data_IF_630625756009
#
_entry.id   IF_630625756009
#
_cell.length_a   1.000
_cell.length_b   1.000
_cell.length_c   1.000
_cell.angle_alpha   90.00
_cell.angle_beta   90.00
_cell.angle_gamma   90.00
#
_symmetry.space_group_name_H-M   'P 1'
#
loop_
_entity.id
_entity.type
_entity.pdbx_description
1 polymer ?
#
# COMPACT_ATOMS: atom_id res chain seq x y z
N UNK A 1 8.44 7.97 -8.66
CA UNK A 1 8.86 7.62 -7.40
C UNK A 1 9.66 6.77 -7.06
N UNK A 2 9.33 5.39 -7.57
CA UNK A 2 10.36 4.22 -7.89
C UNK A 2 11.58 4.57 -8.66
N UNK A 3 11.60 5.16 -9.73
CA UNK A 3 13.37 5.56 -10.27
C UNK A 3 13.92 6.45 -9.35
N UNK A 4 13.13 7.50 -8.18
CA UNK A 4 14.09 8.38 -7.14
C UNK A 4 14.45 7.77 -6.43
N UNK A 5 13.84 6.92 -5.38
CA UNK A 5 14.29 5.97 -4.34
C UNK A 5 15.61 5.23 -4.72
N UNK A 6 15.56 4.86 -6.08
CA UNK A 6 16.13 3.75 -6.42
C UNK A 6 17.55 4.04 -6.75
N UNK A 7 17.69 5.62 -7.65
CA UNK A 7 18.87 5.55 -7.97
C UNK A 7 20.13 6.31 -7.04
N UNK A 8 19.42 7.07 -5.97
CA UNK A 8 20.51 7.76 -5.09
C UNK A 8 21.51 8.73 -5.32
N UNK A 9 21.55 9.11 -6.53
CA UNK A 9 22.12 10.08 -7.25
C UNK A 9 21.54 10.60 -9.02
N UNK A 10 21.10 11.77 -9.11
CA UNK A 10 21.01 12.55 -10.39
C UNK A 10 21.66 11.90 -11.26
N UNK A 11 22.72 11.31 -11.80
CA UNK A 11 23.35 10.84 -12.60
C UNK A 11 23.47 9.81 -13.18
N UNK A 12 22.82 8.60 -12.22
CA UNK A 12 22.39 7.32 -12.43
C UNK A 12 20.86 7.16 -13.00
N UNK A 13 19.85 8.39 -12.84
CA UNK A 13 18.62 8.24 -13.22
C UNK A 13 18.94 8.57 -14.89
N UNK A 14 19.87 9.84 -15.25
CA UNK A 14 20.27 9.39 -16.81
C UNK A 14 20.55 8.75 -17.30
N UNK A 15 21.15 7.59 -16.29
CA UNK A 15 21.54 6.46 -17.23
C UNK A 15 21.06 5.09 -17.43
N UNK A 16 19.91 5.02 -16.80
CA UNK A 16 19.27 4.14 -16.35
C UNK A 16 19.55 2.44 -15.72
N UNK A 17 20.61 3.07 -14.65
CA UNK A 17 21.66 1.96 -14.14
C UNK A 17 20.64 1.36 -12.73
N UNK A 18 19.77 0.46 -13.26
CA UNK A 18 19.23 -0.19 -11.73
C UNK A 18 20.32 -0.57 -11.21
N UNK A 19 20.96 -0.41 -9.72
CA UNK A 19 21.69 -0.42 -9.14
C UNK A 19 21.83 -1.37 -8.51
N UNK A 20 20.63 -2.18 -7.70
CA UNK A 20 20.53 -3.23 -7.29
C UNK A 20 18.67 -4.47 -7.19
N UNK A 21 19.33 -5.18 -6.75
CA UNK A 21 18.91 -6.37 -6.69
C UNK A 21 16.89 -6.24 -6.44
N UNK A 22 16.72 -4.95 -5.24
CA UNK A 22 15.70 -4.84 -4.56
C UNK A 22 14.78 -3.95 -5.70
N UNK A 23 15.89 -3.28 -6.53
CA UNK A 23 14.76 -2.00 -7.31
C UNK A 23 13.81 -2.88 -8.61
N UNK A 24 14.52 -4.09 -9.48
CA UNK A 24 13.62 -4.75 -10.12
C UNK A 24 12.39 -5.06 -8.97
N UNK A 25 12.83 -5.74 -7.55
CA UNK A 25 11.38 -6.10 -6.65
C UNK A 25 10.35 -5.06 -6.84
N UNK A 26 11.10 -3.72 -6.43
CA UNK A 26 9.79 -2.57 -6.47
C UNK A 26 9.13 -2.55 -7.58
N UNK A 27 9.78 -2.31 -8.77
CA UNK A 27 9.23 -2.59 -9.74
C UNK A 27 8.49 -3.66 -10.47
N UNK A 28 8.62 -5.14 -10.22
CA UNK A 28 7.62 -6.06 -10.49
C UNK A 28 6.40 -6.22 -9.58
N UNK A 29 6.61 -5.71 -8.24
CA UNK A 29 5.46 -5.06 -6.89
C UNK A 29 5.04 -3.88 -8.12
N UNK A 30 5.21 -2.99 -8.10
CA UNK A 30 4.58 -1.93 -8.59
C UNK A 30 3.36 -2.40 -9.89
N UNK A 31 4.28 -2.91 -10.81
CA UNK A 31 3.29 -3.23 -12.07
C UNK A 31 2.10 -4.32 -11.46
N UNK A 32 2.68 -5.63 -10.37
CA UNK A 32 1.88 -6.46 -10.28
C UNK A 32 0.27 -5.85 -9.69
N UNK A 33 0.69 -4.42 -8.48
CA UNK A 33 0.04 -3.67 -7.89
C UNK A 33 -0.98 -3.23 -8.99
N UNK A 34 -0.46 -2.51 -9.89
CA UNK A 34 -1.19 -1.74 -10.87
C UNK A 34 -2.24 -3.11 -11.55
N UNK A 35 -1.79 -4.04 -12.03
CA UNK A 35 -2.59 -4.75 -12.42
C UNK A 35 -3.93 -5.52 -11.63
N UNK A 36 -3.23 -5.39 -10.44
CA UNK A 36 -4.35 -6.09 -9.39
C UNK A 36 -5.45 -4.95 -9.40
N UNK A 37 -5.31 -3.57 -9.30
CA UNK A 37 -5.86 -2.78 -9.13
C UNK A 37 -7.03 -2.32 -10.41
N UNK A 38 -6.21 -2.76 -11.69
CA UNK A 38 -7.14 -2.81 -12.70
C UNK A 38 -8.10 -3.95 -12.94
N UNK A 39 -7.69 -5.04 -12.57
CA UNK A 39 -8.66 -6.04 -12.93
C UNK A 39 -9.42 -6.38 -11.88
N UNK A 40 -9.21 -5.80 -10.71
CA UNK A 40 -10.71 -6.05 -9.44
C UNK A 40 -11.29 -4.50 -9.85
N UNK A 41 -10.98 -3.82 -9.61
CA UNK A 41 -11.94 -2.83 -10.59
C UNK A 41 -12.62 -3.25 -12.10
N UNK A 42 -12.52 -4.30 -12.80
CA UNK A 42 -13.09 -4.53 -13.65
C UNK A 42 -13.91 -5.59 -13.47
N UNK A 43 -13.66 -6.53 -12.47
CA UNK A 43 -14.73 -7.32 -12.29
C UNK A 43 -15.44 -7.34 -10.84
N UNK A 44 -15.02 -6.08 -10.04
CA UNK A 44 -15.86 -5.48 -8.96
C UNK A 44 -17.39 -5.58 -8.38
N UNK A 45 -17.99 -6.05 -10.50
CA UNK A 45 -19.07 -5.61 -10.30
C UNK A 45 -19.95 -7.21 -10.16
N UNK A 46 -18.94 -8.05 -10.48
CA UNK A 46 -19.33 -9.33 -10.76
C UNK A 46 -19.47 -10.62 -9.81
N UNK A 47 -18.24 -9.89 -9.02
CA UNK A 47 -17.46 -10.96 -7.76
C UNK A 47 -17.77 -10.09 -6.31
N UNK A 48 -18.80 -10.70 -5.33
CA UNK A 48 -18.51 -10.26 -3.79
C UNK A 48 -16.96 -9.97 -3.81
N UNK A 49 -16.84 -8.74 -2.93
CA UNK A 49 -15.61 -8.04 -2.89
C UNK A 49 -15.51 -9.02 -0.89
N UNK A 50 -15.89 -9.68 -0.87
CA UNK A 50 -15.41 -10.58 0.58
C UNK A 50 -15.17 -11.31 0.17
N UNK A 51 -15.20 -12.08 -1.17
CA UNK A 51 -15.19 -13.17 -1.42
C UNK A 51 -13.60 -13.08 -1.98
N UNK A 52 -13.58 -12.53 -2.72
CA UNK A 52 -12.14 -11.95 -3.34
C UNK A 52 -11.18 -11.84 -2.22
N UNK A 53 -11.29 -10.74 -1.14
CA UNK A 53 -10.19 -10.51 -0.26
C UNK A 53 -9.85 -11.98 0.65
N UNK A 54 -11.66 -12.84 0.92
CA UNK A 54 -10.85 -14.12 1.41
C UNK A 54 -10.02 -14.72 0.82
N UNK A 55 -9.86 -15.22 -0.84
CA UNK A 55 -9.41 -15.67 -1.44
C UNK A 55 -7.91 -15.42 -1.30
N UNK A 56 -7.78 -13.99 -1.42
CA UNK A 56 -6.20 -13.57 -1.23
C UNK A 56 -5.67 -13.65 -0.19
N UNK A 57 -6.71 -13.73 1.21
CA UNK A 57 -5.71 -13.96 2.56
C UNK A 57 -5.53 -15.30 2.45
N UNK A 58 -6.54 -16.27 2.34
CA UNK A 58 -6.06 -17.62 2.20
C UNK A 58 -5.18 -18.14 1.26
N UNK A 59 -4.91 -17.92 0.01
CA UNK A 59 -3.16 -17.86 -0.50
C UNK A 59 -2.34 -17.16 0.21
N UNK A 60 -2.80 -16.51 0.34
CA UNK A 60 -1.33 -15.85 1.25
C UNK A 60 -1.34 -16.37 2.49
N UNK A 61 -1.84 -17.21 3.45
CA UNK A 61 -2.24 -17.73 4.84
C UNK A 61 -1.39 -19.20 4.14
N UNK A 62 -1.67 -20.15 3.15
CA UNK A 62 -1.24 -21.45 2.79
C UNK A 62 0.34 -20.98 2.59
N UNK A 63 0.62 -19.85 1.53
CA UNK A 63 2.16 -19.69 1.45
C UNK A 63 2.84 -19.51 2.61
N UNK A 64 2.43 -18.57 3.44
CA UNK A 64 3.22 -18.28 4.79
C UNK A 64 3.20 -19.46 5.56
N UNK A 65 2.12 -19.98 5.37
CA UNK A 65 2.15 -21.32 6.22
C UNK A 65 3.28 -22.51 6.11
N UNK A 66 3.40 -22.97 4.66
CA UNK A 66 4.86 -23.63 4.17
C UNK A 66 5.77 -23.06 4.33
N UNK A 67 6.48 -21.60 4.23
CA UNK A 67 7.68 -20.52 4.42
C UNK A 67 7.69 -20.94 6.15
N UNK A 68 6.92 -20.77 6.99
CA UNK A 68 7.37 -21.07 8.44
C UNK A 68 7.28 -22.55 8.70
N UNK A 69 6.83 -23.40 8.00
CA UNK A 69 7.40 -24.76 8.71
C UNK A 69 9.06 -25.10 7.30
N UNK A 70 9.26 -24.49 6.38
CA UNK A 70 10.39 -24.81 6.00
C UNK A 70 11.21 -23.97 6.62
N UNK A 71 11.19 -23.13 7.62
CA UNK A 71 11.71 -22.16 8.62
C UNK A 71 12.47 -22.87 9.79
N UNK A 72 11.65 -23.44 10.10
CA UNK A 72 11.24 -24.50 11.46
C UNK A 72 11.05 -23.26 12.93
N UNK A 73 9.85 -22.24 12.07
CA UNK A 73 9.66 -20.91 12.69
C UNK A 73 8.40 -21.21 13.48
N UNK A 74 8.56 -20.75 14.61
CA UNK A 74 7.15 -20.89 15.65
C UNK A 74 6.04 -19.84 14.90
N UNK A 75 4.57 -20.25 14.53
CA UNK A 75 3.39 -19.45 14.35
C UNK A 75 2.91 -18.50 14.74
N UNK A 76 3.17 -18.05 16.24
CA UNK A 76 2.25 -17.36 17.07
C UNK A 76 3.94 -16.67 17.99
N UNK A 77 4.67 -15.50 17.60
CA UNK A 77 5.26 -15.31 18.88
C UNK A 77 5.23 -14.64 19.19
N UNK A 78 4.27 -13.85 19.24
CA UNK A 78 3.98 -12.49 20.06
C UNK A 78 2.44 -12.56 19.30
N UNK A 79 1.49 -12.08 20.42
CA UNK A 79 0.08 -10.90 20.35
C UNK A 79 0.17 -9.80 19.29
N UNK A 80 0.75 -9.23 19.02
CA UNK A 80 0.93 -7.95 18.59
C UNK A 80 0.93 -8.74 16.74
N UNK A 81 1.20 -10.06 16.58
CA UNK A 81 0.70 -10.50 15.39
C UNK A 81 -0.04 -10.64 14.89
N UNK A 82 -0.99 -11.03 16.09
CA UNK A 82 -2.97 -11.41 15.39
C UNK A 82 -3.28 -10.36 15.47
N UNK A 83 -2.88 -8.91 16.31
CA UNK A 83 -3.22 -7.35 16.09
C UNK A 83 -3.36 -6.88 15.00
N UNK A 84 -2.13 -7.23 14.54
CA UNK A 84 -1.67 -6.59 13.07
C UNK A 84 -2.27 -7.08 11.43
N UNK A 85 -2.21 -8.51 12.21
CA UNK A 85 -2.94 -9.59 10.68
C UNK A 85 -4.86 -8.96 10.75
N UNK A 86 -5.20 -8.99 12.21
CA UNK A 86 -6.44 -8.58 12.20
C UNK A 86 -7.11 -7.05 11.52
N UNK A 87 -6.05 -5.76 12.15
CA UNK A 87 -5.65 -4.59 11.69
C UNK A 87 -5.98 -4.54 9.94
N UNK A 88 -4.73 -5.41 9.70
CA UNK A 88 -4.69 -5.69 8.33
C UNK A 88 -6.02 -6.08 7.15
N UNK A 89 -6.56 -6.83 7.65
CA UNK A 89 -7.53 -8.13 7.36
C UNK A 89 -9.03 -6.85 7.09
N UNK A 90 -9.19 -5.99 8.17
CA UNK A 90 -10.59 -5.46 8.00
C UNK A 90 -9.84 -3.98 7.66
N UNK A 91 -8.62 -3.71 7.48
CA UNK A 91 -8.60 -2.60 6.44
C UNK A 91 -8.80 -2.84 4.93
N UNK A 92 -8.46 -4.15 4.62
CA UNK A 92 -8.35 -4.57 3.13
C UNK A 92 -10.21 -4.65 2.94
N UNK A 93 -10.62 -5.04 3.87
CA UNK A 93 -12.27 -4.75 3.28
C UNK A 93 -13.00 -4.07 3.34
N UNK A 94 -12.15 -3.33 4.18
CA UNK A 94 -13.13 -1.52 3.89
C UNK A 94 -12.10 -1.18 2.87
N UNK A 95 -11.19 -1.07 2.56
CA UNK A 95 -10.72 -0.94 1.15
C UNK A 95 -10.89 -1.20 -0.33
N UNK A 96 -11.78 -2.62 -0.50
CA UNK A 96 -11.88 -3.08 -1.05
C UNK A 96 -13.61 -2.76 -1.45
N UNK A 97 -14.30 -2.17 -0.45
CA UNK A 97 -15.78 -1.88 -0.40
C UNK A 97 -15.92 -0.53 -0.57
N UNK A 98 -14.82 0.15 0.19
CA UNK A 98 -14.73 1.91 -0.73
C UNK A 98 -14.53 1.60 -2.04
N UNK A 99 -13.82 0.71 -3.00
CA UNK A 99 -13.37 0.91 -4.31
C UNK A 99 -14.58 0.42 -4.80
N UNK A 100 -15.49 0.09 -4.45
CA UNK A 100 -16.88 -0.50 -5.08
C UNK A 100 -17.62 0.83 -4.68
N UNK A 101 -17.59 1.51 -3.55
CA UNK A 101 -18.95 2.66 -3.70
C UNK A 101 -17.85 3.82 -4.01
N UNK A 102 -16.79 4.22 -3.98
CA UNK A 102 -16.23 5.94 -4.52
C UNK A 102 -15.69 5.63 -6.01
N UNK A 103 -15.52 7.16 -5.97
CA UNK A 103 -14.68 7.16 -7.45
C UNK A 103 -13.55 6.80 -7.55
N UNK A 104 -12.72 6.32 -8.96
CA UNK A 104 -11.40 5.89 -8.69
C UNK A 104 -10.38 7.11 -8.59
N UNK A 105 -10.74 8.41 -8.42
CA UNK A 105 -9.32 9.63 -8.05
C UNK A 105 -10.16 9.26 -6.56
N UNK A 106 -10.90 9.40 -6.05
CA UNK A 106 -11.25 9.52 -4.62
C UNK A 106 -9.98 8.38 -3.74
N UNK A 107 -10.23 6.94 -4.53
CA UNK A 107 -9.70 5.91 -3.89
C UNK A 107 -8.19 6.37 -3.73
N UNK A 108 -7.96 6.85 -5.05
CA UNK A 108 -6.46 7.18 -5.41
C UNK A 108 -5.80 8.38 -4.38
N UNK A 109 -7.04 9.25 -3.96
CA UNK A 109 -6.69 10.27 -3.11
C UNK A 109 -6.18 9.73 -1.52
N UNK A 110 -7.27 8.94 -1.10
CA UNK A 110 -7.14 8.10 0.03
C UNK A 110 -5.67 7.17 0.35
N UNK A 111 -5.05 6.73 -0.55
CA UNK A 111 -4.47 5.60 -0.88
C UNK A 111 -2.80 7.12 -0.72
N UNK A 112 -3.19 8.33 -1.31
CA UNK A 112 -2.12 8.86 -1.67
C UNK A 112 -2.05 9.66 -0.03
N UNK A 113 -3.06 9.65 0.58
CA UNK A 113 -3.41 10.61 2.30
C UNK A 113 -2.59 9.44 3.11
N UNK A 114 -2.23 7.93 2.53
CA UNK A 114 -1.82 6.80 3.78
C UNK A 114 -0.75 7.43 4.59
N UNK A 115 0.64 7.68 4.34
CA UNK A 115 1.30 8.51 4.90
C UNK A 115 1.44 9.93 5.92
N UNK A 116 0.14 10.25 5.80
CA UNK A 116 -0.40 11.08 6.61
C UNK A 116 -1.04 10.45 7.50
N UNK A 117 -1.85 9.67 7.82
CA UNK A 117 -2.99 8.68 8.76
C UNK A 117 -1.31 7.95 9.13
N UNK A 118 -0.38 7.22 8.66
CA UNK A 118 0.37 6.62 9.12
C UNK A 118 1.63 7.36 10.43
N UNK A 119 1.81 8.79 9.73
CA UNK A 119 2.35 9.81 10.54
C UNK A 119 1.47 10.14 11.97
N UNK A 120 0.69 10.23 11.75
CA UNK A 120 -0.71 10.15 13.12
C UNK A 120 -0.87 9.51 13.94
N UNK A 121 -0.48 8.24 13.41
CA UNK A 121 -1.24 7.12 14.40
C UNK A 121 0.33 6.71 14.44
N UNK A 122 1.58 6.70 13.97
CA UNK A 122 3.20 6.65 14.49
C UNK A 122 3.49 7.66 15.59
N UNK A 123 2.63 8.76 16.29
CA UNK A 123 2.75 9.97 16.65
C UNK A 123 2.07 9.13 17.59
N UNK A 124 0.72 8.72 17.79
CA UNK A 124 -0.54 8.50 19.03
C UNK A 124 -0.11 7.39 18.94
N UNK A 125 0.27 6.14 18.87
CA UNK A 125 0.29 4.50 19.22
C UNK A 125 1.38 4.33 18.84
N UNK A 126 2.46 4.51 18.60
CA UNK A 126 3.91 4.59 19.00
C UNK A 126 4.66 5.55 19.61
N UNK A 127 4.50 6.83 19.88
CA UNK A 127 5.26 7.96 20.55
C UNK A 127 6.09 8.69 19.78
N UNK A 128 6.11 8.69 18.19
CA UNK A 128 7.39 8.89 17.45
C UNK A 128 7.02 10.25 17.61
N UNK A 129 8.25 11.25 17.17
CA UNK A 129 8.18 12.73 16.83
C UNK A 129 8.04 13.02 15.75
N UNK A 130 6.97 13.64 15.67
CA UNK A 130 6.88 14.58 14.25
C UNK A 130 7.65 15.13 13.74
N UNK A 131 8.63 15.11 12.86
CA UNK A 131 10.01 15.92 11.86
C UNK A 131 9.24 17.20 11.05
N UNK A 132 9.65 18.13 10.98
CA UNK A 132 8.96 19.28 9.97
C UNK A 132 9.17 19.01 9.07
N UNK A 133 10.06 18.24 8.48
CA UNK A 133 10.08 17.28 6.92
C UNK A 133 8.66 16.53 6.71
N UNK A 134 8.29 16.01 7.60
CA UNK A 134 7.10 15.06 7.68
C UNK A 134 5.84 16.24 7.44
N UNK A 135 6.01 17.13 8.30
CA UNK A 135 5.00 17.94 8.23
C UNK A 135 4.32 19.00 6.62
N UNK A 136 5.68 19.42 5.65
CA UNK A 136 6.30 19.83 4.69
C UNK A 136 5.42 18.54 3.88
N UNK A 137 5.55 17.87 3.75
CA UNK A 137 5.48 16.57 3.32
C UNK A 137 3.73 16.47 3.01
N UNK A 138 2.69 16.60 4.21
CA UNK A 138 1.76 16.23 4.85
C UNK A 138 0.78 17.46 3.65
N UNK A 139 1.67 18.91 4.16
CA UNK A 139 1.43 20.05 3.03
C UNK A 139 1.03 20.15 2.04
N UNK A 140 2.08 19.54 1.02
CA UNK A 140 2.44 19.26 -0.24
C UNK A 140 1.38 18.20 -0.66
N UNK A 141 1.35 17.20 -0.16
CA UNK A 141 -0.12 15.69 0.06
C UNK A 141 -1.13 17.09 -0.27
N UNK A 142 -1.54 17.21 0.53
CA UNK A 142 -3.23 17.86 0.81
C UNK A 142 -2.83 18.60 -0.43
N UNK A 143 -2.23 19.68 -0.84
CA UNK A 143 -2.05 20.66 -2.07
C UNK A 143 -2.50 19.65 -3.60
N UNK A 144 -1.35 18.57 -3.44
CA UNK A 144 -1.57 17.87 -4.23
C UNK A 144 -2.62 17.11 -4.87
N UNK A 145 -3.34 16.38 -3.48
CA UNK A 145 -4.95 15.92 -3.64
C UNK A 145 -5.94 16.74 -4.35
N UNK A 146 -5.86 18.11 -3.59
CA UNK A 146 -6.96 19.18 -3.73
C UNK A 146 -6.87 19.25 -5.37
N UNK A 147 -5.63 19.76 -5.86
CA UNK A 147 -5.67 19.94 -7.31
C UNK A 147 -5.78 18.44 -8.41
N UNK A 148 -5.78 17.42 -7.72
CA UNK A 148 -5.90 16.22 -8.34
C UNK A 148 -7.97 16.21 -8.71
N UNK A 149 -7.77 16.54 -7.35
CA UNK A 149 -9.38 15.99 -7.47
C UNK A 149 -10.60 17.04 -7.95
N UNK A 150 -10.03 18.04 -7.93
CA UNK A 150 -10.49 19.50 -9.06
C UNK A 150 -10.40 19.08 -10.35
N UNK A 151 -9.62 18.35 -11.26
CA UNK A 151 -9.65 18.06 -12.55
C UNK A 151 -10.57 17.25 -13.09
N UNK A 152 -10.92 16.23 -12.28
CA UNK A 152 -11.79 14.94 -12.17
C UNK A 152 -13.41 15.49 -12.41
N UNK A 153 -13.63 16.68 -11.62
CA UNK A 153 -15.13 17.13 -12.09
C UNK A 153 -15.14 18.10 -12.79
N UNK A 154 -13.85 18.70 -14.03
CA UNK A 154 -14.09 19.04 -15.33
C UNK A 154 -14.06 18.39 -16.45
#
# INVERSE_FOLDING_TARGET
MVLLVTTRSIDNLYLLKLGTIGDLFVLLATIAWATTAIVTRKYLGDINTGALTFHRFSIASIIFSIYLLANSSTFLSNIYQITIGVAVGIGTILYYEGMERIKAAQVSALELSTPFYAAILGFLVLGETITILQIIGVILLVIGIYLLSKKEDE
#
